data_IF_563830319094
#
_entry.id   IF_563830319094
#
_cell.length_a   1.000
_cell.length_b   1.000
_cell.length_c   1.000
_cell.angle_alpha   90.00
_cell.angle_beta   90.00
_cell.angle_gamma   90.00
#
_symmetry.space_group_name_H-M   'P 1'
#
loop_
_entity.id
_entity.type
_entity.pdbx_description
1 polymer ?
#
# COMPACT_ATOMS: atom_id res chain seq x y z
N UNK A 1 4.21 -2.05 15.65
CA UNK A 1 3.78 -2.03 14.39
C UNK A 1 2.98 -3.34 13.89
N UNK A 2 2.00 -3.63 13.60
CA UNK A 2 1.76 -4.96 12.66
C UNK A 2 1.74 -5.14 11.75
N UNK A 3 2.29 -6.04 11.34
CA UNK A 3 2.38 -6.57 9.75
C UNK A 3 1.23 -7.44 9.20
N UNK A 4 0.86 -6.62 8.46
CA UNK A 4 -0.06 -7.58 7.86
C UNK A 4 -0.42 -7.34 6.19
N UNK A 5 -0.89 -8.78 5.92
CA UNK A 5 -0.80 -9.17 4.17
C UNK A 5 0.14 -10.53 4.04
N UNK A 6 0.43 -11.25 3.36
CA UNK A 6 0.60 -11.96 2.86
C UNK A 6 1.84 -12.63 3.33
N UNK A 7 1.40 -13.86 3.98
CA UNK A 7 2.98 -14.54 4.78
C UNK A 7 4.18 -15.03 3.75
N UNK A 8 3.69 -15.83 2.66
CA UNK A 8 4.95 -16.44 1.66
C UNK A 8 4.68 -15.21 0.52
N UNK A 9 5.92 -14.56 0.08
CA UNK A 9 5.47 -14.16 -1.47
C UNK A 9 6.95 -13.82 -1.83
N UNK A 10 6.98 -15.18 -3.25
CA UNK A 10 8.35 -14.62 -3.93
C UNK A 10 8.60 -13.87 -4.52
N UNK A 11 9.61 -14.18 -5.14
CA UNK A 11 10.57 -12.96 -6.28
C UNK A 11 11.33 -12.10 -5.02
N UNK A 12 11.21 -10.29 -5.58
CA UNK A 12 12.04 -9.59 -5.07
C UNK A 12 11.34 -9.06 -4.50
N UNK A 13 11.51 -8.76 -3.07
CA UNK A 13 10.78 -7.97 -1.79
C UNK A 13 10.71 -6.61 -1.47
N UNK A 14 9.90 -6.06 -1.59
CA UNK A 14 10.36 -4.27 -0.55
C UNK A 14 9.34 -3.91 -0.10
N UNK A 15 10.05 -3.34 1.18
CA UNK A 15 9.53 -2.57 2.52
C UNK A 15 9.51 -1.37 2.56
N UNK A 16 8.16 -0.59 2.94
CA UNK A 16 7.80 0.79 2.71
C UNK A 16 7.68 1.28 4.21
N UNK A 17 7.93 0.22 5.37
CA UNK A 17 7.58 0.37 6.57
C UNK A 17 8.32 2.05 7.36
N UNK A 18 7.19 2.68 8.02
CA UNK A 18 7.49 3.66 8.87
C UNK A 18 6.73 4.97 7.94
N UNK A 19 6.42 4.74 6.44
CA UNK A 19 5.61 5.57 5.80
C UNK A 19 4.51 5.95 6.20
N UNK A 20 4.00 7.11 6.77
CA UNK A 20 2.74 7.33 7.78
C UNK A 20 1.56 7.83 7.14
N UNK A 21 2.22 8.99 6.15
CA UNK A 21 1.27 10.27 4.99
C UNK A 21 0.88 9.74 3.51
N UNK A 22 0.38 8.97 3.50
CA UNK A 22 0.22 8.24 2.11
C UNK A 22 -0.94 9.36 1.47
N UNK A 23 -0.95 9.91 0.05
CA UNK A 23 -1.52 11.01 -0.38
C UNK A 23 -2.05 9.73 -1.65
N UNK A 24 -1.56 9.42 -2.51
CA UNK A 24 -1.85 8.58 -3.43
C UNK A 24 -1.03 7.25 -3.77
N UNK A 25 -1.76 6.60 -4.13
CA UNK A 25 -1.42 5.11 -5.02
C UNK A 25 -1.55 5.20 -6.36
N UNK A 26 -0.68 4.62 -6.98
CA UNK A 26 -0.67 4.62 -8.62
C UNK A 26 -0.32 3.40 -9.14
N UNK A 27 -1.21 2.98 -9.57
CA UNK A 27 -1.49 1.45 -10.08
C UNK A 27 -1.25 1.40 -11.63
N UNK A 28 -0.29 0.63 -12.11
CA UNK A 28 -0.75 0.77 -13.85
C UNK A 28 -0.80 -1.07 -13.76
N UNK A 29 -1.65 -1.63 -14.57
CA UNK A 29 -2.10 -2.58 -15.29
C UNK A 29 -2.03 -3.35 -16.40
N UNK A 30 -1.72 -4.95 -16.99
CA UNK A 30 -2.50 -5.11 -18.09
C UNK A 30 -3.42 -6.23 -18.10
N UNK A 31 -3.49 -7.23 -18.67
CA UNK A 31 -4.16 -8.46 -18.50
C UNK A 31 -4.09 -9.24 -18.12
N UNK A 32 -2.81 -9.46 -17.38
CA UNK A 32 -2.11 -10.45 -16.29
C UNK A 32 -2.08 -9.85 -14.86
N UNK A 33 -2.48 -9.05 -14.21
CA UNK A 33 -2.27 -7.99 -13.25
C UNK A 33 -2.34 -6.76 -13.44
N UNK A 34 -1.68 -6.35 -12.02
CA UNK A 34 -1.10 -4.75 -11.78
C UNK A 34 0.72 -5.34 -12.17
N UNK A 35 0.59 -4.57 -13.07
CA UNK A 35 2.30 -4.40 -14.04
C UNK A 35 3.09 -3.61 -12.81
N UNK A 36 2.52 -2.58 -12.47
CA UNK A 36 3.30 -2.25 -10.78
C UNK A 36 2.68 -0.77 -10.28
N UNK A 37 3.58 -1.18 -9.23
CA UNK A 37 2.47 0.09 -8.28
C UNK A 37 3.78 1.15 -7.68
N UNK A 38 3.02 2.54 -7.36
CA UNK A 38 3.99 3.70 -6.83
C UNK A 38 3.20 4.15 -6.32
N UNK A 39 3.73 4.97 -4.53
CA UNK A 39 3.41 5.43 -3.91
C UNK A 39 3.53 6.79 -4.01
N UNK A 40 2.54 8.16 -2.96
CA UNK A 40 3.54 9.13 -2.96
C UNK A 40 2.97 9.69 -1.43
N UNK A 41 3.66 9.85 -0.91
CA UNK A 41 3.51 9.86 0.66
C UNK A 41 4.49 11.78 0.71
N UNK A 42 4.19 12.43 1.76
CA UNK A 42 4.00 13.43 2.77
C UNK A 42 5.69 13.13 3.60
N UNK A 43 7.07 13.75 3.09
CA UNK A 43 7.90 13.71 3.18
C UNK A 43 8.63 14.73 3.99
N UNK A 44 8.45 15.15 5.28
CA UNK A 44 9.56 16.73 5.65
C UNK A 44 8.16 17.69 5.06
N UNK A 45 6.86 17.28 5.01
CA UNK A 45 5.67 18.56 4.57
C UNK A 45 5.71 18.37 2.83
N UNK A 46 6.26 17.85 1.97
CA UNK A 46 6.70 17.76 0.61
C UNK A 46 6.44 16.30 0.36
N UNK A 47 5.08 16.45 -0.76
CA UNK A 47 4.70 15.36 -1.83
C UNK A 47 6.13 14.64 -2.31
N UNK A 48 6.39 13.34 -2.39
CA UNK A 48 7.68 12.25 -2.89
C UNK A 48 6.82 11.26 -3.26
N UNK A 49 7.49 10.89 -4.37
CA UNK A 49 7.39 9.35 -5.17
C UNK A 49 8.05 8.23 -4.31
N UNK A 50 7.61 6.95 -4.20
CA UNK A 50 8.17 6.03 -3.68
C UNK A 50 9.05 5.20 -5.23
N UNK A 51 10.10 4.57 -5.43
CA UNK A 51 10.08 3.77 -6.57
C UNK A 51 8.79 2.89 -6.95
N UNK A 52 9.30 2.85 -7.86
CA UNK A 52 8.15 2.16 -8.95
C UNK A 52 8.51 0.51 -8.84
N UNK A 53 7.59 -0.60 -8.22
CA UNK A 53 7.76 -1.53 -8.37
C UNK A 53 6.85 -2.63 -9.52
N UNK A 54 7.29 -2.67 -9.85
CA UNK A 54 6.96 -4.07 -11.00
C UNK A 54 7.19 -3.23 -12.13
N UNK A 55 7.22 -3.77 -13.56
CA UNK A 55 7.50 -3.09 -14.49
C UNK A 55 6.65 -1.95 -14.87
N UNK A 56 6.39 -0.74 -15.14
CA UNK A 56 5.93 0.51 -15.41
C UNK A 56 5.25 0.40 -17.07
N UNK A 57 5.96 -0.36 -17.65
CA UNK A 57 5.45 -0.57 -19.55
C UNK A 57 3.86 -0.73 -19.36
N UNK A 58 3.03 -0.83 -18.30
CA UNK A 58 1.50 -1.40 -18.32
C UNK A 58 0.82 -0.18 -19.13
N UNK A 59 -0.11 -0.06 -19.27
CA UNK A 59 -1.50 1.09 -19.83
C UNK A 59 -1.39 1.69 -18.65
N UNK A 60 -1.53 2.93 -18.77
CA UNK A 60 -1.92 3.92 -18.22
C UNK A 60 -1.88 3.72 -16.59
N UNK A 61 -1.46 4.72 -15.88
CA UNK A 61 -1.63 5.09 -14.12
C UNK A 61 -2.81 5.43 -14.11
N UNK A 62 -4.06 4.57 -13.88
CA UNK A 62 -5.63 4.63 -13.54
C UNK A 62 -5.85 4.15 -12.09
N UNK A 63 -6.42 5.46 -11.64
CA UNK A 63 -7.17 5.19 -10.04
C UNK A 63 -8.49 4.76 -9.87
N UNK A 64 -8.99 3.51 -11.00
CA UNK A 64 -10.20 3.03 -11.28
C UNK A 64 -10.63 2.30 -10.15
N UNK A 65 -11.95 2.66 -9.75
CA UNK A 65 -12.62 1.79 -8.83
C UNK A 65 -12.94 0.60 -9.76
N UNK A 66 -12.28 -0.52 -9.91
CA UNK A 66 -12.72 -1.70 -10.30
C UNK A 66 -13.75 -2.33 -9.85
N UNK A 67 -15.04 -2.64 -10.49
CA UNK A 67 -15.90 -4.03 -10.47
C UNK A 67 -15.73 -4.99 -10.31
N UNK A 68 -14.86 -6.18 -10.09
CA UNK A 68 -14.24 -6.93 -9.86
C UNK A 68 -15.15 -7.57 -8.25
N UNK A 69 -15.29 -9.39 -8.28
CA UNK A 69 -15.71 -9.80 -7.17
C UNK A 69 -14.82 -10.20 -6.09
N UNK A 70 -13.43 -10.45 -6.48
CA UNK A 70 -12.56 -10.31 -5.37
C UNK A 70 -11.89 -9.08 -5.39
N UNK A 71 -12.48 -8.65 -4.46
CA UNK A 71 -11.94 -6.95 -4.07
C UNK A 71 -11.48 -7.22 -2.69
N UNK A 72 -10.19 -7.09 -2.31
CA UNK A 72 -9.65 -6.58 -0.70
C UNK A 72 -9.68 -5.31 -0.51
N UNK A 73 -10.88 -4.78 0.44
CA UNK A 73 -10.66 -3.21 0.98
C UNK A 73 -10.63 -3.68 2.56
N UNK A 74 -9.40 -2.96 3.18
CA UNK A 74 -9.21 -3.28 4.37
C UNK A 74 -9.18 -0.95 4.20
N UNK A 75 -10.49 -0.93 5.15
CA UNK A 75 -10.23 0.69 5.95
C UNK A 75 -9.61 0.86 6.54
N UNK A 76 -8.67 1.50 7.43
CA UNK A 76 -8.06 1.72 8.48
C UNK A 76 -9.44 2.99 9.07
N UNK A 77 -9.08 3.01 10.22
CA UNK A 77 -10.36 3.17 11.30
C UNK A 77 -9.95 4.62 11.56
N UNK A 78 -10.63 5.58 11.95
CA UNK A 78 -10.62 7.07 12.48
C UNK A 78 -9.50 7.00 12.49
N UNK A 79 -8.50 7.05 13.07
CA UNK A 79 -7.01 6.85 13.75
C UNK A 79 -6.22 6.46 12.17
N UNK A 80 -5.39 7.11 11.88
CA UNK A 80 -4.29 6.76 10.68
C UNK A 80 -3.74 5.98 11.16
N UNK A 81 -3.57 4.53 11.53
CA UNK A 81 -3.29 3.80 12.03
C UNK A 81 -1.99 3.23 10.67
N UNK A 82 -1.99 3.98 9.80
CA UNK A 82 -1.28 3.34 8.54
C UNK A 82 0.07 3.61 8.94
N UNK A 83 0.92 2.79 8.80
CA UNK A 83 2.86 2.55 8.82
C UNK A 83 3.39 2.23 7.86
N UNK A 84 3.02 2.06 6.86
CA UNK A 84 3.37 1.46 5.39
C UNK A 84 3.01 0.45 4.59
N UNK A 85 3.88 0.23 3.33
CA UNK A 85 3.40 -1.11 2.88
C UNK A 85 4.72 -1.69 2.79
N UNK A 86 4.39 -3.18 2.93
CA UNK A 86 5.39 -3.65 2.01
C UNK A 86 5.04 -5.23 1.14
N UNK A 87 5.87 -5.64 -0.14
CA UNK A 87 5.27 -6.54 -0.98
C UNK A 87 5.92 -7.18 -1.61
N UNK A 88 5.61 -7.39 -3.06
CA UNK A 88 6.48 -8.39 -4.00
C UNK A 88 6.66 -8.03 -5.52
N UNK A 89 7.40 -8.63 -6.14
CA UNK A 89 7.45 -8.23 -7.37
C UNK A 89 7.81 -9.79 -7.70
N UNK A 90 7.48 -10.68 -8.98
CA UNK A 90 7.67 -11.56 -9.79
C UNK A 90 7.14 -12.03 -10.66
N UNK A 91 8.09 -12.02 -11.38
CA UNK A 91 8.42 -12.24 -13.31
C UNK A 91 7.30 -10.81 -13.34
N UNK A 92 8.29 -9.76 -13.22
CA UNK A 92 8.08 -8.04 -13.39
C UNK A 92 6.53 -7.83 -13.08
N UNK A 93 6.07 -8.58 -12.40
CA UNK A 93 4.41 -7.98 -11.95
C UNK A 93 4.11 -7.82 -10.73
N UNK A 94 3.48 -6.83 -9.83
CA UNK A 94 3.18 -7.01 -8.46
C UNK A 94 2.94 -8.35 -8.02
N UNK A 95 3.20 -9.23 -7.00
CA UNK A 95 2.43 -10.57 -6.73
C UNK A 95 1.73 -10.30 -5.25
N UNK A 96 2.22 -9.88 -4.42
CA UNK A 96 1.43 -9.57 -3.13
C UNK A 96 2.03 -8.21 -2.74
N UNK A 97 1.21 -7.22 -1.87
CA UNK A 97 1.19 -6.37 -1.17
C UNK A 97 0.62 -6.52 0.16
N UNK A 98 0.99 -6.57 1.48
CA UNK A 98 0.43 -6.33 2.74
C UNK A 98 1.19 -4.93 3.29
N UNK A 99 0.24 -4.27 4.35
CA UNK A 99 0.75 -3.23 4.79
C UNK A 99 1.11 -3.51 6.66
N UNK A 100 1.61 -2.14 6.77
CA UNK A 100 2.04 -2.06 8.42
C UNK A 100 0.71 -1.09 8.57
N UNK A 101 0.34 -1.79 10.46
CA UNK A 101 -0.49 -1.05 10.95
C UNK A 101 0.17 -0.42 12.43
N UNK A 102 -0.49 0.28 12.88
CA UNK A 102 0.47 1.20 14.14
C UNK A 102 -1.21 0.49 15.56
N UNK A 103 -0.62 -0.59 16.32
CA UNK A 103 -1.89 -0.90 17.31
C UNK A 103 -2.01 0.78 17.92
N UNK A 104 -3.55 0.27 18.39
CA UNK A 104 -3.63 1.59 19.65
C UNK A 104 -3.11 1.28 21.24
N UNK A 105 -2.33 2.29 21.22
CA UNK A 105 -1.43 1.89 22.21
C UNK A 105 -2.26 1.75 23.77
N UNK A 106 -2.87 2.37 23.97
CA UNK A 106 -4.26 2.97 25.04
C UNK A 106 -5.69 3.33 24.53
N UNK A 107 -6.54 2.69 25.80
CA UNK A 107 -7.61 3.17 25.38
C UNK A 107 -8.59 5.06 25.91
N UNK A 108 -6.84 5.76 26.03
CA UNK A 108 -6.81 7.11 26.35
C UNK A 108 -7.18 7.58 25.21
N UNK A 109 -6.48 6.76 24.10
CA UNK A 109 -6.65 6.65 22.69
C UNK A 109 -7.94 7.27 22.72
N UNK A 110 -9.03 6.30 22.60
CA UNK A 110 -10.39 6.18 22.02
C UNK A 110 -11.48 7.45 22.79
N UNK A 111 -10.70 8.37 23.82
CA UNK A 111 -11.75 8.78 24.91
C UNK A 111 -11.51 9.92 24.18
N UNK A 112 -10.56 10.86 23.47
CA UNK A 112 -10.68 12.07 23.20
C UNK A 112 -11.33 13.01 22.11
N UNK A 113 -12.68 12.04 21.94
CA UNK A 113 -13.27 12.27 20.89
C UNK A 113 -15.47 12.38 21.24
N UNK A 114 -15.34 13.28 22.08
CA UNK A 114 -16.96 14.00 22.35
C UNK A 114 -17.06 15.47 22.19
#
# INVERSE_FOLDING_TARGET
MMKLGPRDMPGSIWDERGKTKLVQILVSYKYSGISSIQFAYVVHGAVRHSEIYGNPDGAEFDTKNGANKDSFSYRFGLRSCFAGFHGSVFESCVYAIGVYVKPIDSLYELKDEE
#
